data_IF_482138403617
#
_entry.id   IF_482138403617
#
_cell.length_a   1.000
_cell.length_b   1.000
_cell.length_c   1.000
_cell.angle_alpha   90.00
_cell.angle_beta   90.00
_cell.angle_gamma   90.00
#
_symmetry.space_group_name_H-M   'P 1'
#
loop_
_entity.id
_entity.type
_entity.pdbx_description
1 polymer ?
#
# COMPACT_ATOMS: atom_id res chain seq x y z
N UNK A 1 -9.34 28.10 18.02
CA UNK A 1 -8.94 28.89 17.34
C UNK A 1 -7.12 28.05 17.60
N UNK A 2 -6.33 28.75 18.71
CA UNK A 2 -5.44 27.97 19.21
C UNK A 2 -5.04 26.54 19.38
N UNK A 3 -6.24 25.55 20.16
CA UNK A 3 -6.33 24.44 20.05
C UNK A 3 -6.06 23.61 19.04
N UNK A 4 -6.98 23.84 17.66
CA UNK A 4 -7.33 23.54 16.20
C UNK A 4 -5.54 23.77 15.80
N UNK A 5 -4.65 24.76 16.06
CA UNK A 5 -3.05 24.63 15.42
C UNK A 5 -2.29 24.10 15.87
N UNK A 6 -2.68 23.75 17.22
CA UNK A 6 -1.70 22.92 18.03
C UNK A 6 -2.18 21.42 18.04
N UNK A 7 -3.37 21.02 17.71
CA UNK A 7 -3.62 19.82 17.12
C UNK A 7 -2.95 19.65 16.32
N UNK A 8 -2.96 20.31 15.08
CA UNK A 8 -2.52 19.97 13.74
C UNK A 8 -1.13 20.22 13.59
N UNK A 9 -0.13 21.20 14.46
CA UNK A 9 1.08 21.27 14.44
C UNK A 9 1.89 19.53 15.62
N UNK A 10 1.02 19.54 16.33
CA UNK A 10 1.38 18.14 16.89
C UNK A 10 1.43 17.01 16.48
N UNK A 11 0.13 16.35 15.24
CA UNK A 11 0.24 15.77 14.15
C UNK A 11 0.94 15.91 13.76
N UNK A 12 1.63 16.84 12.99
CA UNK A 12 2.52 16.58 11.40
C UNK A 12 4.27 16.64 12.49
N UNK A 13 4.52 17.06 13.75
CA UNK A 13 5.56 16.62 14.20
C UNK A 13 5.58 15.40 14.78
N UNK A 14 4.58 14.94 15.92
CA UNK A 14 4.19 13.28 15.94
C UNK A 14 4.44 12.29 14.77
N UNK A 15 3.72 12.32 13.36
CA UNK A 15 4.36 11.66 12.46
C UNK A 15 5.61 11.76 11.94
N UNK A 16 6.02 12.80 11.73
CA UNK A 16 7.47 12.64 11.69
C UNK A 16 8.67 12.24 12.50
N UNK A 17 8.67 12.51 13.85
CA UNK A 17 9.29 12.04 14.78
C UNK A 17 9.39 11.01 14.80
N UNK A 18 8.22 9.90 15.08
CA UNK A 18 7.71 8.64 15.13
C UNK A 18 7.86 7.76 13.71
N UNK A 19 7.59 8.29 12.60
CA UNK A 19 8.56 7.56 11.47
C UNK A 19 10.13 7.52 11.58
N UNK A 20 10.62 8.78 12.14
CA UNK A 20 12.42 8.36 11.65
C UNK A 20 12.43 7.45 13.46
N UNK A 21 11.74 7.50 14.14
CA UNK A 21 12.37 6.47 15.20
C UNK A 21 11.75 4.89 14.33
N UNK A 22 11.08 4.77 14.25
CA UNK A 22 10.85 3.55 13.79
C UNK A 22 11.90 3.35 12.66
N UNK A 23 12.18 4.11 11.84
CA UNK A 23 13.40 3.89 10.60
C UNK A 23 14.32 3.93 11.09
N UNK A 24 14.76 4.35 12.30
CA UNK A 24 16.19 4.33 13.62
C UNK A 24 16.05 2.59 13.61
N UNK A 25 15.36 1.97 13.57
CA UNK A 25 15.01 0.43 14.22
C UNK A 25 14.40 -0.42 13.29
N UNK A 26 15.05 -0.21 12.11
CA UNK A 26 15.41 -0.93 10.11
C UNK A 26 13.74 -1.02 9.83
N UNK A 27 12.67 -0.29 10.27
CA UNK A 27 11.48 -0.32 9.94
C UNK A 27 12.08 0.65 8.39
N UNK A 28 11.06 -0.33 7.79
CA UNK A 28 11.34 0.42 6.35
C UNK A 28 9.86 0.82 5.49
N UNK A 29 10.75 1.61 4.32
CA UNK A 29 9.60 2.45 3.81
C UNK A 29 8.34 1.81 3.31
N UNK A 30 8.28 0.08 3.41
CA UNK A 30 7.51 -0.73 2.53
C UNK A 30 6.55 -1.51 3.71
N UNK A 31 7.13 -1.21 5.19
CA UNK A 31 6.49 -1.49 6.77
C UNK A 31 5.92 -0.35 7.11
N UNK A 32 6.32 0.78 7.05
CA UNK A 32 6.04 1.76 8.06
C UNK A 32 4.93 2.26 8.56
N UNK A 33 3.99 2.06 7.32
CA UNK A 33 2.29 2.23 7.20
C UNK A 33 1.69 1.25 8.05
N UNK A 34 1.86 -0.09 8.45
CA UNK A 34 1.01 -1.05 8.83
C UNK A 34 2.19 -0.81 10.38
N UNK A 35 2.91 0.07 10.93
CA UNK A 35 3.26 0.01 12.40
C UNK A 35 3.18 1.17 13.03
N UNK A 36 3.22 2.22 12.48
CA UNK A 36 3.10 3.61 12.41
C UNK A 36 1.33 3.98 12.91
N UNK A 37 0.98 4.60 13.91
CA UNK A 37 -0.39 4.58 14.15
C UNK A 37 -0.68 6.33 14.99
N UNK A 38 -1.50 7.34 14.96
CA UNK A 38 -1.47 8.29 15.13
C UNK A 38 -1.87 8.25 16.84
N UNK A 39 -1.18 9.17 18.09
CA UNK A 39 -1.91 8.88 18.89
C UNK A 39 -3.53 8.98 19.44
N UNK A 40 -3.93 8.05 20.27
CA UNK A 40 -5.13 8.14 20.68
C UNK A 40 -5.65 10.03 20.56
N UNK A 41 -4.95 10.77 21.95
CA UNK A 41 -5.09 11.92 22.09
C UNK A 41 -4.81 12.93 20.43
N UNK A 42 -4.38 12.93 19.47
CA UNK A 42 -4.33 13.52 18.10
C UNK A 42 -5.81 12.52 17.61
N UNK A 43 -5.94 11.56 17.44
CA UNK A 43 -6.56 10.69 16.52
C UNK A 43 -8.28 11.00 17.10
N UNK A 44 -8.79 11.33 17.99
CA UNK A 44 -9.78 11.64 18.69
C UNK A 44 -9.76 12.93 18.39
N UNK A 45 -9.40 14.17 17.88
CA UNK A 45 -9.28 15.58 17.62
C UNK A 45 -9.93 15.61 16.23
N UNK A 46 -10.86 16.36 15.95
CA UNK A 46 -11.49 16.11 14.19
C UNK A 46 -10.51 16.95 13.76
N UNK A 47 -9.99 17.75 14.37
CA UNK A 47 -8.74 18.78 13.43
C UNK A 47 -7.66 18.23 12.75
N UNK A 48 -7.00 17.00 13.85
CA UNK A 48 -5.90 16.11 13.43
C UNK A 48 -6.59 14.71 12.45
N UNK A 49 -7.44 14.67 12.26
CA UNK A 49 -7.93 13.94 11.28
C UNK A 49 -7.69 13.91 9.64
N UNK A 50 -7.25 12.75 9.05
CA UNK A 50 -6.53 12.79 7.73
C UNK A 50 -8.08 12.46 6.79
N UNK A 51 -8.85 13.51 6.34
CA UNK A 51 -9.61 13.60 5.33
C UNK A 51 -8.91 13.81 4.15
N UNK A 52 -8.02 14.47 3.61
CA UNK A 52 -7.43 14.96 2.76
C UNK A 52 -6.09 14.01 2.12
N UNK A 53 -5.08 14.32 3.11
CA UNK A 53 -3.92 13.51 3.53
C UNK A 53 -4.37 11.94 4.11
N UNK A 54 -3.81 10.93 3.70
CA UNK A 54 -3.82 9.39 4.59
C UNK A 54 -2.44 9.19 5.32
N UNK A 55 -2.92 8.76 6.99
CA UNK A 55 -1.25 8.50 7.70
C UNK A 55 -0.64 7.47 7.26
N UNK A 56 -0.80 6.51 6.42
CA UNK A 56 -0.25 5.68 6.26
C UNK A 56 0.67 6.05 5.11
N UNK A 57 0.18 6.75 4.00
CA UNK A 57 1.10 6.94 3.09
C UNK A 57 1.93 8.19 3.16
N UNK A 58 0.78 9.18 4.28
CA UNK A 58 2.13 10.22 5.14
C UNK A 58 3.55 9.84 5.17
N UNK A 59 3.04 8.64 6.18
CA UNK A 59 3.94 7.97 7.15
C UNK A 59 5.29 7.36 6.15
N UNK A 60 4.54 6.51 4.89
CA UNK A 60 5.94 6.65 3.81
C UNK A 60 6.38 7.65 3.26
N UNK A 61 5.68 8.82 3.07
CA UNK A 61 6.37 10.12 2.41
C UNK A 61 7.17 10.51 3.42
N UNK A 62 7.10 10.15 4.79
CA UNK A 62 8.42 10.92 5.88
C UNK A 62 9.84 10.05 5.16
N UNK A 63 9.29 8.47 5.69
CA UNK A 63 10.75 7.90 5.11
C UNK A 63 11.34 7.87 4.19
N UNK A 64 10.80 8.22 2.91
CA UNK A 64 11.44 8.59 1.22
C UNK A 64 11.75 10.14 1.40
N UNK A 65 11.32 11.16 2.30
CA UNK A 65 12.05 12.64 2.28
C UNK A 65 13.28 11.73 2.60
N UNK A 66 13.57 11.15 3.97
CA UNK A 66 14.88 10.89 4.56
C UNK A 66 16.01 10.05 4.11
N UNK A 67 15.33 9.47 3.94
CA UNK A 67 15.88 7.72 3.17
C UNK A 67 15.54 7.40 2.37
N UNK A 68 14.88 8.10 1.23
CA UNK A 68 14.54 7.81 0.05
C UNK A 68 13.80 6.52 -0.36
N UNK A 69 13.71 6.02 -1.49
CA UNK A 69 12.58 5.12 -1.97
C UNK A 69 13.31 3.27 -1.76
N UNK A 70 14.77 2.95 -1.58
CA UNK A 70 15.34 2.06 -1.53
C UNK A 70 15.08 1.95 0.39
N UNK A 71 14.42 0.47 0.50
CA UNK A 71 14.39 0.26 1.64
C UNK A 71 15.40 -0.65 2.29
N UNK A 72 16.60 -1.11 1.95
CA UNK A 72 18.06 -1.41 2.46
C UNK A 72 18.15 -2.64 1.92
N UNK A 73 17.15 -3.54 1.67
CA UNK A 73 17.14 -4.85 0.73
C UNK A 73 18.10 -4.87 -0.65
N UNK A 74 19.51 -5.46 -0.76
CA UNK A 74 19.96 -5.35 -2.54
C UNK A 74 18.97 -6.18 -3.47
N UNK A 75 18.39 -7.28 -3.32
CA UNK A 75 17.16 -7.86 -3.64
C UNK A 75 16.26 -6.49 -4.62
N UNK A 76 16.19 -5.58 -3.58
CA UNK A 76 15.42 -4.29 -4.44
C UNK A 76 16.02 -3.16 -5.04
N UNK A 77 17.32 -3.34 -5.23
CA UNK A 77 18.53 -2.28 -5.64
C UNK A 77 18.16 -1.35 -6.42
N UNK A 78 18.23 -2.93 -7.92
CA UNK A 78 18.20 -2.60 -9.50
C UNK A 78 17.03 -3.90 -9.57
N UNK A 79 15.68 -3.13 -9.01
CA UNK A 79 14.86 -4.60 -9.61
C UNK A 79 14.41 -4.74 -11.25
N UNK A 80 14.05 -5.50 -12.00
CA UNK A 80 13.49 -5.75 -13.30
C UNK A 80 12.24 -4.83 -12.82
N UNK A 81 11.49 -4.12 -14.23
CA UNK A 81 10.60 -3.92 -14.32
C UNK A 81 9.44 -4.97 -14.09
N UNK A 82 8.01 -4.57 -13.58
CA UNK A 82 6.90 -5.69 -13.73
C UNK A 82 6.96 -6.56 -14.68
N UNK A 83 6.74 -5.67 -15.99
CA UNK A 83 6.83 -6.56 -17.19
C UNK A 83 7.50 -7.57 -17.53
N UNK A 84 9.41 -7.17 -17.13
CA UNK A 84 10.14 -8.01 -17.51
C UNK A 84 10.23 -9.42 -16.36
N UNK A 85 9.63 -9.25 -15.35
CA UNK A 85 9.21 -10.05 -14.61
C UNK A 85 8.81 -11.00 -14.07
N UNK A 86 7.32 -10.50 -14.66
CA UNK A 86 5.75 -11.13 -14.65
C UNK A 86 5.89 -12.47 -15.19
N UNK A 87 6.30 -12.51 -16.33
CA UNK A 87 6.34 -13.90 -17.01
C UNK A 87 6.78 -15.26 -16.20
N UNK A 88 8.12 -15.05 -16.00
CA UNK A 88 8.85 -16.27 -14.43
C UNK A 88 8.01 -15.86 -13.18
N UNK A 89 7.21 -15.32 -12.83
CA UNK A 89 6.55 -15.78 -12.10
C UNK A 89 5.37 -16.34 -12.26
N UNK A 90 4.60 -15.78 -13.81
CA UNK A 90 3.53 -17.07 -13.57
C UNK A 90 3.72 -18.52 -13.94
N UNK A 91 5.03 -18.60 -14.40
CA UNK A 91 5.35 -19.63 -14.61
C UNK A 91 5.79 -20.77 -13.25
N UNK A 92 6.73 -20.01 -12.57
CA UNK A 92 7.10 -20.45 -11.13
C UNK A 92 5.81 -20.45 -10.11
N UNK A 93 4.51 -19.83 -10.57
CA UNK A 93 3.81 -20.09 -9.87
C UNK A 93 2.28 -21.33 -10.75
N UNK A 94 3.01 -21.93 -11.66
CA UNK A 94 2.21 -23.21 -12.16
C UNK A 94 1.40 -22.52 -12.92
N UNK A 95 1.41 -21.56 -13.95
CA UNK A 95 0.05 -21.07 -15.11
C UNK A 95 -0.52 -19.80 -14.50
N UNK A 96 -1.59 -19.52 -15.58
CA UNK A 96 -2.17 -18.31 -15.26
C UNK A 96 -3.98 -18.91 -14.63
N UNK A 97 -3.57 -20.19 -15.12
CA UNK A 97 -5.06 -20.58 -14.94
C UNK A 97 -4.97 -20.82 -12.86
N UNK A 98 -3.94 -21.25 -12.48
CA UNK A 98 -3.73 -21.60 -11.11
C UNK A 98 -3.84 -20.37 -10.21
N UNK A 99 -3.23 -19.17 -10.76
CA UNK A 99 -3.24 -17.67 -10.13
C UNK A 99 -4.60 -17.01 -10.09
N UNK A 100 -5.74 -17.48 -10.90
CA UNK A 100 -6.34 -17.10 -11.93
C UNK A 100 -7.77 -17.93 -10.25
N UNK A 101 -7.94 -18.98 -10.59
CA UNK A 101 -8.38 -19.93 -9.57
C UNK A 101 -8.11 -19.36 -8.01
N UNK A 102 -7.13 -19.58 -8.03
CA UNK A 102 -6.67 -18.94 -5.89
C UNK A 102 -7.58 -17.59 -6.15
N UNK A 103 -6.89 -16.76 -6.79
CA UNK A 103 -7.77 -15.15 -6.63
C UNK A 103 -8.69 -15.09 -6.49
N UNK A 104 -9.81 -16.14 -7.26
CA UNK A 104 -11.26 -16.41 -6.83
C UNK A 104 -11.78 -16.65 -5.21
N UNK A 105 -10.72 -17.82 -4.96
CA UNK A 105 -10.47 -18.58 -3.78
C UNK A 105 -10.60 -17.02 -2.36
N UNK A 106 -9.43 -16.64 -2.74
CA UNK A 106 -8.93 -15.74 -1.75
C UNK A 106 -10.05 -13.91 -1.74
N UNK A 107 -11.05 -14.09 -3.37
CA UNK A 107 -12.08 -12.92 -3.09
C UNK A 107 -13.06 -13.59 -2.45
N UNK A 108 -13.44 -15.16 -2.08
CA UNK A 108 -14.48 -14.99 -1.38
C UNK A 108 -14.34 -15.44 -0.26
N UNK A 109 -12.95 -14.90 0.38
CA UNK A 109 -12.58 -14.82 1.88
C UNK A 109 -12.46 -13.68 1.98
N UNK A 110 -12.96 -12.36 1.40
CA UNK A 110 -13.01 -11.40 1.74
C UNK A 110 -10.78 -10.65 1.69
N UNK A 111 -10.13 -11.14 1.06
CA UNK A 111 -8.53 -11.01 1.11
C UNK A 111 -8.73 -9.81 0.06
N UNK A 112 -9.34 -8.46 0.14
CA UNK A 112 -8.89 -8.12 -0.74
C UNK A 112 -7.72 -7.60 -1.19
N UNK A 113 -6.43 -7.07 -0.07
CA UNK A 113 -5.45 -6.14 -0.15
C UNK A 113 -4.83 -7.37 -1.07
N UNK A 114 -4.28 -8.33 -1.24
CA UNK A 114 -3.76 -9.74 -1.78
C UNK A 114 -4.09 -9.73 -2.97
N UNK A 115 -5.28 -9.97 -3.39
CA UNK A 115 -6.09 -9.94 -4.32
C UNK A 115 -5.63 -8.68 -5.42
N UNK A 116 -5.89 -7.34 -5.31
CA UNK A 116 -5.49 -6.17 -5.54
C UNK A 116 -3.86 -6.31 -6.07
N UNK A 117 -2.93 -6.66 -5.13
CA UNK A 117 -1.69 -6.56 -5.83
C UNK A 117 -1.32 -8.19 -6.39
N UNK A 118 -1.31 -9.65 -6.48
CA UNK A 118 -1.48 -10.14 -7.18
C UNK A 118 -1.98 -10.08 -8.94
N UNK A 119 -2.21 -8.72 -9.44
CA UNK A 119 -2.70 -8.28 -10.51
C UNK A 119 -1.05 -8.13 -10.92
N UNK A 120 -0.05 -9.07 -11.08
CA UNK A 120 1.07 -9.07 -12.26
C UNK A 120 0.56 -9.32 -13.24
N UNK A 121 0.61 -7.92 -14.15
CA UNK A 121 0.57 -7.64 -15.79
C UNK A 121 -0.56 -7.52 -16.74
N UNK A 122 -1.82 -6.69 -15.76
CA UNK A 122 -3.02 -6.15 -16.14
C UNK A 122 -3.15 -4.96 -16.29
N UNK A 123 -1.72 -4.18 -16.47
CA UNK A 123 -2.19 -2.69 -16.44
C UNK A 123 -2.27 -3.11 -18.67
N UNK A 124 -3.45 -1.94 -18.80
CA UNK A 124 -4.23 -1.66 -19.93
C UNK A 124 -2.83 -1.50 -21.31
N UNK A 125 -2.03 -1.17 -20.57
CA UNK A 125 -0.50 -0.44 -21.86
C UNK A 125 0.41 -1.85 -22.07
N UNK A 126 -0.09 -3.03 -21.66
CA UNK A 126 0.51 -4.00 -21.54
C UNK A 126 -0.04 -5.54 -22.23
N UNK A 127 0.17 -5.46 -23.67
CA UNK A 127 -0.42 -6.84 -24.43
C UNK A 127 -2.12 -6.82 -24.38
N UNK A 128 -2.51 -6.69 -25.96
CA UNK A 128 -3.34 -7.04 -26.15
C UNK A 128 -3.65 -8.54 -26.20
N UNK A 129 -4.70 -9.29 -25.17
CA UNK A 129 -5.05 -10.90 -25.48
C UNK A 129 -5.03 -11.03 -24.06
N UNK A 130 -5.48 -10.40 -22.87
CA UNK A 130 -5.54 -11.10 -22.09
C UNK A 130 -7.15 -10.38 -21.13
N UNK A 131 -8.02 -9.85 -21.99
CA UNK A 131 -8.25 -8.47 -21.01
C UNK A 131 -9.50 -8.14 -20.38
N UNK A 132 -10.60 -9.40 -20.52
CA UNK A 132 -11.59 -9.27 -20.64
C UNK A 132 -12.54 -9.60 -18.82
N UNK A 133 -12.02 -10.82 -18.37
CA UNK A 133 -12.37 -11.43 -17.09
C UNK A 133 -11.58 -10.92 -15.70
N UNK A 134 -10.39 -10.32 -15.86
CA UNK A 134 -9.78 -9.75 -14.73
C UNK A 134 -10.25 -8.17 -14.49
N UNK A 135 -10.96 -7.64 -15.59
CA UNK A 135 -11.31 -6.20 -15.22
C UNK A 135 -12.75 -5.94 -14.19
N UNK A 136 -13.32 -6.58 -14.59
CA UNK A 136 -14.94 -7.15 -13.57
C UNK A 136 -14.55 -7.31 -12.21
N UNK A 137 -13.65 -8.55 -11.86
CA UNK A 137 -13.56 -8.99 -10.54
C UNK A 137 -12.63 -7.70 -9.88
N UNK A 138 -11.46 -7.13 -10.52
CA UNK A 138 -10.76 -6.68 -9.77
C UNK A 138 -11.59 -5.23 -9.62
N UNK A 139 -12.24 -4.34 -10.37
CA UNK A 139 -13.35 -3.62 -9.76
C UNK A 139 -14.03 -3.74 -8.98
N UNK A 140 -14.61 -4.68 -8.99
CA UNK A 140 -15.33 -5.20 -7.45
C UNK A 140 -14.79 -5.41 -6.27
N UNK A 141 -13.51 -6.07 -6.26
CA UNK A 141 -12.39 -6.16 -4.77
C UNK A 141 -11.92 -4.16 -4.42
N UNK A 142 -11.79 -3.95 -5.83
CA UNK A 142 -11.61 -2.49 -5.47
C UNK A 142 -12.79 -1.49 -4.68
N UNK A 143 -13.91 -1.82 -4.98
CA UNK A 143 -15.33 -1.19 -4.46
C UNK A 143 -15.21 -1.22 -3.32
N UNK A 144 -15.92 -2.79 -2.85
CA UNK A 144 -15.45 -3.00 -1.70
C UNK A 144 -14.68 -3.00 -0.60
N UNK A 145 -13.21 -2.62 -1.16
CA UNK A 145 -12.44 -2.31 -0.03
C UNK A 145 -12.72 -0.78 0.34
N UNK A 146 -13.31 -0.25 -0.50
CA UNK A 146 -13.79 1.14 0.00
C UNK A 146 -14.25 1.49 0.97
N UNK A 147 -15.40 0.19 0.65
CA UNK A 147 -16.68 0.47 1.69
C UNK A 147 -16.64 0.11 3.07
N UNK A 148 -14.66 -1.04 3.05
CA UNK A 148 -14.74 -0.95 4.32
C UNK A 148 -13.66 -0.03 5.51
N UNK A 149 -13.11 0.72 4.47
CA UNK A 149 -12.09 1.88 4.83
C UNK A 149 -12.98 3.34 5.09
N UNK A 150 -14.44 3.69 4.72
CA UNK A 150 -15.21 4.94 5.13
C UNK A 150 -15.99 4.49 6.40
#
# INVERSE_FOLDING_TARGET
>A
MQEVLRAQRDAYANLNKQALHYAARGVTINEIHNVYEVPKSLRDQWAARSYHGDVQNNARAVINRFLGHYDGNPANLIPLSPKDSAPLYVDMMGGPAKIISKNEELLGQGKYPIVHRSRVGTHKSDSFGAEFVIHGLGQEAFDESRLLLA
#
